data_IF_473109890578
#
_entry.id   IF_473109890578
#
_cell.length_a   1.000
_cell.length_b   1.000
_cell.length_c   1.000
_cell.angle_alpha   90.00
_cell.angle_beta   90.00
_cell.angle_gamma   90.00
#
_symmetry.space_group_name_H-M   'P 1'
#
loop_
_entity.id
_entity.type
_entity.pdbx_description
1 polymer ?
2 non-polymer ?
3 non-polymer ?
4 water ?
#
# COMPACT_ATOMS: atom_id res chain seq x y z
N UNK A 9 2.42 -9.80 -13.05
CA UNK A 9 3.49 -10.79 -13.38
C UNK A 9 3.17 -12.12 -12.72
N UNK A 10 2.91 -12.09 -11.41
CA UNK A 10 2.57 -13.29 -10.67
C UNK A 10 1.09 -13.54 -10.94
N UNK A 11 0.70 -14.81 -11.02
CA UNK A 11 -0.72 -15.09 -11.30
C UNK A 11 -1.67 -14.91 -10.13
N UNK A 12 -2.93 -14.66 -10.45
CA UNK A 12 -3.97 -14.52 -9.43
C UNK A 12 -5.08 -15.49 -9.88
N UNK A 13 -5.47 -16.38 -8.98
CA UNK A 13 -6.51 -17.34 -9.31
C UNK A 13 -7.73 -16.96 -8.50
N UNK A 14 -8.84 -17.60 -8.82
CA UNK A 14 -10.08 -17.34 -8.11
C UNK A 14 -10.81 -18.66 -8.06
N UNK A 15 -11.42 -18.94 -6.91
CA UNK A 15 -12.19 -20.17 -6.74
C UNK A 15 -13.43 -19.84 -5.92
N UNK A 16 -14.54 -20.52 -6.23
CA UNK A 16 -15.77 -20.32 -5.48
C UNK A 16 -16.39 -21.67 -5.29
N UNK A 17 -16.14 -22.29 -4.15
CA UNK A 17 -16.67 -23.61 -3.87
C UNK A 17 -17.89 -23.50 -2.96
N UNK A 18 -18.38 -22.28 -2.77
CA UNK A 18 -19.51 -22.08 -1.88
C UNK A 18 -20.85 -21.69 -2.50
N UNK A 19 -20.85 -20.73 -3.41
CA UNK A 19 -22.12 -20.28 -3.99
C UNK A 19 -21.98 -19.85 -5.44
N UNK A 20 -23.03 -19.23 -5.99
CA UNK A 20 -23.00 -18.82 -7.40
C UNK A 20 -22.53 -17.40 -7.66
N UNK A 21 -21.76 -16.84 -6.73
CA UNK A 21 -21.27 -15.48 -6.87
C UNK A 21 -19.98 -15.39 -7.68
N UNK A 22 -19.78 -14.24 -8.29
CA UNK A 22 -18.56 -13.97 -9.04
C UNK A 22 -18.26 -12.49 -9.04
N UNK A 23 -17.09 -12.13 -9.55
CA UNK A 23 -16.68 -10.74 -9.59
C UNK A 23 -17.57 -9.91 -10.49
N UNK A 24 -17.77 -8.66 -10.12
CA UNK A 24 -18.59 -7.76 -10.90
C UNK A 24 -18.02 -7.59 -12.31
N UNK A 25 -18.89 -7.55 -13.32
CA UNK A 25 -18.44 -7.40 -14.71
C UNK A 25 -17.68 -6.10 -15.01
N UNK A 26 -17.83 -5.10 -14.13
CA UNK A 26 -17.18 -3.81 -14.33
C UNK A 26 -15.85 -3.67 -13.60
N UNK A 27 -15.56 -4.58 -12.68
CA UNK A 27 -14.31 -4.51 -11.96
C UNK A 27 -13.13 -4.88 -12.84
N UNK A 28 -12.03 -4.20 -12.61
CA UNK A 28 -10.82 -4.45 -13.36
C UNK A 28 -9.61 -4.44 -12.44
N UNK A 29 -8.66 -5.31 -12.73
CA UNK A 29 -7.45 -5.39 -11.95
C UNK A 29 -6.42 -4.47 -12.57
N UNK A 30 -5.66 -3.78 -11.72
CA UNK A 30 -4.61 -2.91 -12.21
C UNK A 30 -3.31 -3.25 -11.52
N UNK A 31 -2.22 -2.86 -12.16
CA UNK A 31 -0.85 -3.11 -11.72
C UNK A 31 -0.26 -1.90 -11.00
N UNK A 32 -0.68 -0.72 -11.42
CA UNK A 32 -0.17 0.53 -10.86
C UNK A 32 -1.37 1.37 -10.47
N UNK A 33 -1.15 2.40 -9.68
CA UNK A 33 -2.24 3.26 -9.28
C UNK A 33 -2.52 4.22 -10.44
N UNK A 34 -3.80 4.59 -10.59
CA UNK A 34 -4.21 5.50 -11.63
C UNK A 34 -4.30 6.85 -10.92
N UNK A 35 -3.76 7.89 -11.52
CA UNK A 35 -3.75 9.19 -10.87
C UNK A 35 -4.78 10.17 -11.42
N UNK A 36 -5.61 10.65 -10.51
CA UNK A 36 -6.62 11.61 -10.88
C UNK A 36 -5.97 12.81 -11.55
N UNK A 37 -6.66 13.36 -12.54
CA UNK A 37 -6.18 14.51 -13.30
C UNK A 37 -5.85 15.74 -12.45
N UNK A 38 -6.56 15.88 -11.33
CA UNK A 38 -6.36 17.00 -10.42
C UNK A 38 -5.37 16.72 -9.31
N UNK A 39 -4.83 15.50 -9.30
CA UNK A 39 -3.88 15.14 -8.27
C UNK A 39 -2.53 15.79 -8.51
N UNK A 40 -2.09 16.64 -7.56
CA UNK A 40 -0.80 17.30 -7.70
C UNK A 40 0.36 16.30 -7.48
N UNK A 41 1.40 16.41 -8.30
CA UNK A 41 2.56 15.54 -8.17
C UNK A 41 3.84 16.36 -8.16
N UNK A 42 4.81 15.94 -7.35
CA UNK A 42 6.09 16.64 -7.24
C UNK A 42 6.56 17.16 -8.59
N UNK A 43 6.95 18.44 -8.63
CA UNK A 43 7.44 19.01 -9.86
C UNK A 43 8.74 18.30 -10.26
N UNK A 44 8.92 18.15 -11.56
CA UNK A 44 10.08 17.51 -12.16
C UNK A 44 11.41 17.84 -11.47
N UNK A 45 11.70 19.13 -11.36
CA UNK A 45 12.94 19.64 -10.77
C UNK A 45 13.21 19.25 -9.32
N UNK A 46 12.17 18.90 -8.58
CA UNK A 46 12.32 18.52 -7.19
C UNK A 46 12.72 17.07 -6.99
N UNK A 47 12.54 16.24 -8.01
CA UNK A 47 12.87 14.83 -7.93
C UNK A 47 14.37 14.57 -7.80
N UNK A 48 14.74 13.77 -6.82
CA UNK A 48 16.14 13.46 -6.59
C UNK A 48 16.33 11.99 -6.18
N UNK A 49 17.34 11.35 -6.77
CA UNK A 49 17.65 9.97 -6.45
C UNK A 49 19.02 9.91 -5.79
N UNK A 50 19.28 8.90 -4.96
CA UNK A 50 20.57 8.79 -4.30
C UNK A 50 21.67 8.54 -5.33
N UNK A 51 22.90 8.85 -4.97
CA UNK A 51 24.03 8.66 -5.88
C UNK A 51 24.97 7.54 -5.43
N UNK A 52 24.41 6.56 -4.72
CA UNK A 52 25.18 5.44 -4.22
C UNK A 52 25.99 4.74 -5.31
N UNK A 53 27.26 4.43 -4.97
CA UNK A 53 28.14 3.77 -5.90
C UNK A 53 27.62 2.42 -6.34
N UNK A 54 27.25 1.58 -5.38
CA UNK A 54 26.72 0.26 -5.68
C UNK A 54 25.46 -0.02 -4.85
N UNK A 55 24.60 -0.89 -5.37
CA UNK A 55 23.37 -1.26 -4.71
C UNK A 55 23.57 -1.60 -3.24
N UNK A 56 24.81 -1.86 -2.86
CA UNK A 56 25.13 -2.22 -1.48
C UNK A 56 25.16 -1.01 -0.54
N UNK A 57 25.64 0.14 -1.01
CA UNK A 57 25.71 1.32 -0.16
C UNK A 57 24.36 1.85 0.31
N UNK A 58 23.33 1.63 -0.51
CA UNK A 58 21.99 2.10 -0.22
C UNK A 58 21.40 1.64 1.12
N UNK A 59 21.98 0.61 1.73
CA UNK A 59 21.44 0.15 3.02
C UNK A 59 22.09 0.81 4.21
N UNK A 60 22.92 1.82 3.96
CA UNK A 60 23.60 2.54 5.04
C UNK A 60 23.09 3.98 5.22
N UNK A 61 23.37 4.52 6.40
CA UNK A 61 22.95 5.87 6.75
C UNK A 61 23.42 6.94 5.77
N UNK A 62 24.32 6.57 4.87
CA UNK A 62 24.85 7.52 3.89
C UNK A 62 24.02 7.62 2.62
N UNK A 63 23.09 6.70 2.42
CA UNK A 63 22.25 6.75 1.24
C UNK A 63 21.36 7.98 1.36
N UNK A 64 21.29 8.78 0.29
CA UNK A 64 20.46 9.98 0.28
C UNK A 64 19.01 9.69 0.60
N UNK A 65 18.53 8.58 0.06
CA UNK A 65 17.15 8.14 0.25
C UNK A 65 16.74 7.96 1.69
N UNK A 66 17.69 7.54 2.52
CA UNK A 66 17.41 7.32 3.93
C UNK A 66 17.71 8.57 4.75
N UNK A 67 17.97 9.69 4.07
CA UNK A 67 18.31 10.94 4.76
C UNK A 67 17.22 11.56 5.62
N UNK A 68 16.03 10.95 5.62
CA UNK A 68 14.92 11.48 6.40
C UNK A 68 14.54 10.64 7.61
N UNK A 69 15.10 9.43 7.71
CA UNK A 69 14.79 8.56 8.84
C UNK A 69 15.91 8.58 9.88
N UNK A 70 15.53 8.53 11.15
CA UNK A 70 16.48 8.56 12.26
C UNK A 70 17.36 7.30 12.37
N UNK A 71 18.40 7.33 13.22
CA UNK A 71 19.30 6.19 13.37
C UNK A 71 18.82 5.20 14.45
N UNK A 72 19.59 4.13 14.64
CA UNK A 72 19.24 3.12 15.63
C UNK A 72 20.40 2.88 16.61
N UNK A 84 23.89 0.23 8.46
CA UNK A 84 22.67 -0.42 8.00
C UNK A 84 21.44 0.23 8.62
N UNK A 85 20.90 1.25 7.94
CA UNK A 85 19.73 1.96 8.44
C UNK A 85 18.42 1.60 7.74
N UNK A 86 18.47 1.08 6.51
CA UNK A 86 17.24 0.73 5.78
C UNK A 86 16.32 -0.24 6.55
N UNK A 87 15.05 -0.27 6.16
CA UNK A 87 14.01 -1.08 6.82
C UNK A 87 14.00 -2.59 6.63
N UNK A 88 14.80 -3.11 5.71
CA UNK A 88 14.82 -4.54 5.46
C UNK A 88 16.08 -5.18 6.03
N UNK A 89 15.99 -6.45 6.39
CA UNK A 89 17.14 -7.14 6.96
C UNK A 89 18.23 -7.37 5.93
N UNK A 90 19.47 -7.32 6.40
CA UNK A 90 20.68 -7.49 5.59
C UNK A 90 20.84 -8.88 4.97
N UNK A 91 21.17 -9.84 5.83
CA UNK A 91 21.37 -11.23 5.41
C UNK A 91 20.64 -12.13 6.40
N UNK A 92 21.00 -13.41 6.42
CA UNK A 92 20.37 -14.33 7.35
C UNK A 92 19.04 -14.92 6.90
N UNK A 93 18.24 -15.34 7.88
CA UNK A 93 16.94 -15.93 7.60
C UNK A 93 15.87 -14.92 7.17
N UNK A 94 15.88 -13.73 7.78
CA UNK A 94 14.89 -12.72 7.43
C UNK A 94 15.37 -11.67 6.42
N UNK A 95 16.35 -12.03 5.59
CA UNK A 95 16.85 -11.10 4.59
C UNK A 95 15.77 -10.72 3.58
N UNK A 96 15.61 -9.42 3.32
CA UNK A 96 14.61 -8.95 2.38
C UNK A 96 13.26 -8.72 3.02
N UNK A 97 13.18 -9.01 4.32
CA UNK A 97 11.94 -8.84 5.07
C UNK A 97 11.97 -7.59 5.94
N UNK A 98 10.80 -7.03 6.21
CA UNK A 98 10.70 -5.82 7.03
C UNK A 98 11.28 -6.08 8.40
N UNK A 99 12.06 -5.12 8.90
CA UNK A 99 12.68 -5.25 10.21
C UNK A 99 11.67 -5.09 11.34
N UNK A 100 11.93 -5.76 12.46
CA UNK A 100 11.05 -5.70 13.60
C UNK A 100 10.96 -4.28 14.12
N UNK A 101 11.96 -3.47 13.77
CA UNK A 101 12.00 -2.07 14.17
C UNK A 101 10.83 -1.34 13.53
N UNK A 102 10.72 -1.47 12.21
CA UNK A 102 9.65 -0.84 11.47
C UNK A 102 8.31 -1.48 11.80
N UNK A 103 8.26 -2.81 11.73
CA UNK A 103 7.04 -3.55 12.02
C UNK A 103 6.41 -3.09 13.32
N UNK A 104 7.24 -2.85 14.32
CA UNK A 104 6.75 -2.42 15.62
C UNK A 104 6.58 -0.89 15.73
N UNK A 105 7.39 -0.14 14.99
CA UNK A 105 7.31 1.32 15.03
C UNK A 105 6.28 1.92 14.07
N UNK A 106 6.08 1.24 12.94
CA UNK A 106 5.13 1.68 11.90
C UNK A 106 5.56 2.99 11.24
N UNK A 107 6.86 3.28 11.29
CA UNK A 107 7.39 4.47 10.65
C UNK A 107 7.26 4.30 9.15
N UNK A 108 7.42 5.39 8.36
CA UNK A 108 7.31 5.21 6.93
C UNK A 108 8.55 4.50 6.44
N UNK A 109 8.45 3.87 5.28
CA UNK A 109 9.55 3.15 4.68
C UNK A 109 10.06 3.97 3.52
N UNK A 110 11.32 4.39 3.61
CA UNK A 110 11.96 5.19 2.55
C UNK A 110 12.77 4.27 1.63
N UNK A 111 12.27 4.09 0.42
CA UNK A 111 12.89 3.23 -0.57
C UNK A 111 13.56 3.98 -1.70
N UNK A 112 14.32 3.25 -2.51
CA UNK A 112 14.96 3.84 -3.66
C UNK A 112 13.85 3.90 -4.71
N UNK A 113 14.10 4.55 -5.84
CA UNK A 113 13.03 4.71 -6.82
C UNK A 113 13.57 5.18 -8.14
N UNK A 114 12.66 5.51 -9.06
CA UNK A 114 13.06 6.00 -10.37
C UNK A 114 13.97 7.20 -10.12
N UNK A 115 15.22 7.11 -10.56
CA UNK A 115 16.13 8.22 -10.36
C UNK A 115 17.41 7.84 -9.65
N UNK A 116 17.33 6.88 -8.73
CA UNK A 116 18.53 6.46 -8.00
C UNK A 116 19.59 5.83 -8.89
N UNK A 117 20.85 5.99 -8.48
CA UNK A 117 22.00 5.47 -9.22
C UNK A 117 22.20 3.97 -9.02
N UNK A 118 21.33 3.35 -8.23
CA UNK A 118 21.42 1.92 -7.98
C UNK A 118 20.58 1.22 -9.05
N UNK A 119 20.62 -0.11 -9.07
CA UNK A 119 19.87 -0.86 -10.05
C UNK A 119 18.56 -1.40 -9.50
N UNK A 120 17.70 -1.90 -10.40
CA UNK A 120 16.42 -2.45 -10.00
C UNK A 120 16.64 -3.44 -8.88
N UNK A 121 17.84 -4.03 -8.85
CA UNK A 121 18.19 -5.02 -7.85
C UNK A 121 18.54 -4.45 -6.50
N UNK A 122 18.44 -3.13 -6.33
CA UNK A 122 18.76 -2.51 -5.06
C UNK A 122 17.98 -3.14 -3.91
N UNK A 123 18.67 -3.54 -2.84
CA UNK A 123 18.03 -4.16 -1.67
C UNK A 123 16.95 -3.28 -1.04
N UNK A 124 16.90 -2.03 -1.45
CA UNK A 124 15.92 -1.09 -0.90
C UNK A 124 14.87 -0.69 -1.92
N UNK A 125 14.46 -1.65 -2.73
CA UNK A 125 13.43 -1.42 -3.74
C UNK A 125 12.43 -2.56 -3.69
N UNK A 126 12.33 -3.24 -2.55
CA UNK A 126 11.43 -4.38 -2.43
C UNK A 126 9.97 -4.04 -2.68
N UNK A 127 9.45 -2.99 -2.06
CA UNK A 127 8.06 -2.66 -2.29
C UNK A 127 7.93 -2.29 -3.75
N UNK A 128 8.92 -1.54 -4.24
CA UNK A 128 8.93 -1.09 -5.63
C UNK A 128 8.99 -2.24 -6.61
N UNK A 129 9.68 -3.31 -6.22
CA UNK A 129 9.82 -4.49 -7.08
C UNK A 129 8.50 -5.20 -7.32
N UNK A 130 7.52 -4.94 -6.46
CA UNK A 130 6.21 -5.54 -6.63
C UNK A 130 5.87 -6.86 -5.96
N UNK A 131 4.64 -7.30 -6.18
CA UNK A 131 4.13 -8.54 -5.62
C UNK A 131 4.98 -9.66 -6.20
N UNK A 132 5.55 -10.48 -5.32
CA UNK A 132 6.40 -11.58 -5.76
C UNK A 132 5.74 -12.90 -5.39
N UNK A 133 4.47 -12.83 -5.03
CA UNK A 133 3.79 -14.02 -4.60
C UNK A 133 2.47 -14.24 -5.32
N UNK A 134 2.14 -15.50 -5.65
CA UNK A 134 0.87 -15.74 -6.33
C UNK A 134 -0.20 -15.58 -5.28
N UNK A 135 -1.41 -15.18 -5.68
CA UNK A 135 -2.49 -15.02 -4.71
C UNK A 135 -3.76 -15.67 -5.23
N UNK A 136 -4.62 -16.08 -4.32
CA UNK A 136 -5.87 -16.70 -4.72
C UNK A 136 -7.07 -15.99 -4.10
N UNK A 137 -7.99 -15.52 -4.93
CA UNK A 137 -9.19 -14.90 -4.40
C UNK A 137 -10.13 -16.08 -4.26
N UNK A 138 -10.72 -16.24 -3.09
CA UNK A 138 -11.62 -17.36 -2.86
C UNK A 138 -12.88 -16.94 -2.14
N UNK A 139 -13.94 -17.70 -2.33
CA UNK A 139 -15.21 -17.43 -1.69
C UNK A 139 -15.22 -18.12 -0.33
N UNK A 140 -15.32 -17.33 0.73
CA UNK A 140 -15.38 -17.89 2.07
C UNK A 140 -16.74 -18.54 2.27
N UNK A 141 -16.88 -19.30 3.33
CA UNK A 141 -18.13 -19.99 3.61
C UNK A 141 -19.33 -19.05 3.71
N UNK A 142 -19.19 -17.97 4.48
CA UNK A 142 -20.31 -17.05 4.66
C UNK A 142 -19.94 -15.59 4.91
N UNK A 143 -18.75 -15.17 4.48
CA UNK A 143 -18.34 -13.80 4.70
C UNK A 143 -17.88 -13.10 3.41
N UNK A 144 -18.26 -13.65 2.26
CA UNK A 144 -17.88 -13.06 0.99
C UNK A 144 -16.54 -13.52 0.47
N UNK A 145 -15.97 -12.76 -0.47
CA UNK A 145 -14.68 -13.10 -1.04
C UNK A 145 -13.58 -12.91 0.01
N UNK A 146 -12.48 -13.63 -0.16
CA UNK A 146 -11.36 -13.53 0.77
C UNK A 146 -10.11 -13.78 -0.03
N UNK A 147 -8.94 -13.59 0.58
CA UNK A 147 -7.70 -13.83 -0.13
C UNK A 147 -6.76 -14.74 0.65
N UNK A 148 -6.17 -15.70 -0.06
CA UNK A 148 -5.21 -16.61 0.54
C UNK A 148 -4.03 -16.78 -0.42
N UNK A 149 -2.94 -17.36 0.07
CA UNK A 149 -1.74 -17.54 -0.74
C UNK A 149 -1.30 -19.02 -0.79
N UNK A 150 -0.94 -19.53 -1.99
CA UNK A 150 -0.50 -20.92 -2.14
C UNK A 150 0.89 -21.23 -1.56
N UNK A 151 1.62 -20.18 -1.20
CA UNK A 151 2.94 -20.38 -0.59
C UNK A 151 2.93 -19.77 0.82
N UNK A 152 3.91 -20.15 1.65
CA UNK A 152 4.00 -19.61 3.00
C UNK A 152 4.53 -18.19 2.95
N UNK A 153 3.98 -17.33 3.81
CA UNK A 153 4.40 -15.94 3.89
C UNK A 153 4.98 -15.71 5.28
N UNK A 154 6.21 -15.19 5.32
CA UNK A 154 6.88 -14.93 6.57
C UNK A 154 6.56 -13.55 7.13
N UNK A 155 6.67 -13.41 8.44
CA UNK A 155 6.42 -12.15 9.11
C UNK A 155 7.38 -11.08 8.57
N UNK A 156 6.83 -9.92 8.17
CA UNK A 156 7.66 -8.85 7.63
C UNK A 156 7.87 -8.97 6.14
N UNK A 157 7.17 -9.90 5.52
CA UNK A 157 7.26 -10.13 4.09
C UNK A 157 6.30 -9.23 3.32
N UNK A 158 6.77 -8.59 2.26
CA UNK A 158 5.90 -7.73 1.47
C UNK A 158 5.01 -8.61 0.59
N UNK A 159 3.72 -8.30 0.55
CA UNK A 159 2.75 -9.05 -0.26
C UNK A 159 2.34 -8.26 -1.51
N UNK A 160 1.77 -7.08 -1.30
CA UNK A 160 1.36 -6.22 -2.41
C UNK A 160 0.89 -4.86 -1.87
N UNK A 161 0.67 -3.91 -2.77
CA UNK A 161 0.19 -2.59 -2.39
C UNK A 161 -1.32 -2.56 -2.48
N UNK A 162 -1.93 -1.51 -1.93
CA UNK A 162 -3.37 -1.33 -2.07
C UNK A 162 -3.43 -0.32 -3.21
N UNK A 163 -4.02 -0.73 -4.34
CA UNK A 163 -4.11 0.12 -5.52
C UNK A 163 -5.52 0.61 -5.84
N UNK A 164 -5.58 1.64 -6.66
CA UNK A 164 -6.86 2.22 -7.05
C UNK A 164 -6.57 3.54 -7.73
N UNK A 165 -7.60 4.36 -7.90
CA UNK A 165 -7.39 5.67 -8.51
C UNK A 165 -7.09 6.67 -7.42
N UNK A 166 -5.97 7.36 -7.56
CA UNK A 166 -5.59 8.38 -6.59
C UNK A 166 -6.40 9.62 -6.95
N UNK A 167 -7.11 10.14 -5.96
CA UNK A 167 -7.96 11.29 -6.11
C UNK A 167 -7.72 12.33 -5.00
N UNK A 168 -8.35 13.50 -5.14
CA UNK A 168 -8.22 14.57 -4.14
C UNK A 168 -9.22 14.33 -3.01
N UNK A 169 -9.00 14.98 -1.88
CA UNK A 169 -9.92 14.81 -0.75
C UNK A 169 -11.30 15.34 -1.14
N UNK A 170 -11.28 16.35 -2.00
CA UNK A 170 -12.48 16.99 -2.49
C UNK A 170 -13.32 15.97 -3.24
N UNK A 171 -12.69 15.28 -4.19
CA UNK A 171 -13.34 14.25 -4.99
C UNK A 171 -13.73 13.05 -4.12
N UNK A 172 -12.88 12.68 -3.18
CA UNK A 172 -13.17 11.57 -2.28
C UNK A 172 -14.44 11.89 -1.50
N UNK A 173 -14.49 13.11 -0.96
CA UNK A 173 -15.66 13.57 -0.19
C UNK A 173 -16.93 13.54 -1.04
N UNK A 174 -16.78 13.93 -2.30
CA UNK A 174 -17.90 13.95 -3.22
C UNK A 174 -18.42 12.55 -3.45
N UNK A 175 -17.50 11.61 -3.62
CA UNK A 175 -17.85 10.22 -3.84
C UNK A 175 -18.59 9.61 -2.64
N UNK A 176 -18.19 10.00 -1.44
CA UNK A 176 -18.87 9.48 -0.25
C UNK A 176 -20.28 10.07 -0.13
N UNK A 177 -20.39 11.37 -0.31
CA UNK A 177 -21.68 12.03 -0.19
C UNK A 177 -22.67 11.74 -1.30
N UNK A 178 -22.19 11.42 -2.50
CA UNK A 178 -23.12 11.18 -3.61
C UNK A 178 -23.43 9.74 -3.99
N UNK A 179 -22.69 8.79 -3.46
CA UNK A 179 -22.92 7.38 -3.77
C UNK A 179 -23.84 6.70 -2.76
N UNK A 180 -24.63 5.74 -3.24
CA UNK A 180 -25.53 5.01 -2.38
C UNK A 180 -24.62 4.22 -1.42
N UNK A 181 -25.08 3.98 -0.18
CA UNK A 181 -24.28 3.23 0.78
C UNK A 181 -24.15 1.78 0.30
N UNK A 182 -25.02 1.39 -0.62
CA UNK A 182 -24.97 0.03 -1.16
C UNK A 182 -23.63 -0.26 -1.81
N UNK A 183 -22.88 0.79 -2.14
CA UNK A 183 -21.58 0.61 -2.77
C UNK A 183 -20.44 0.54 -1.76
N UNK A 184 -20.72 0.91 -0.51
CA UNK A 184 -19.71 0.90 0.54
C UNK A 184 -18.41 1.56 0.07
N UNK A 185 -18.51 2.82 -0.37
CA UNK A 185 -17.33 3.57 -0.82
C UNK A 185 -16.36 3.73 0.34
N UNK A 186 -16.89 3.74 1.55
CA UNK A 186 -16.06 3.90 2.73
C UNK A 186 -15.06 2.76 2.88
N UNK A 187 -15.46 1.58 2.42
CA UNK A 187 -14.61 0.42 2.51
C UNK A 187 -13.45 0.47 1.52
N UNK A 188 -13.67 1.07 0.35
CA UNK A 188 -12.63 1.12 -0.68
C UNK A 188 -11.82 2.40 -0.80
N UNK A 189 -12.04 3.35 0.11
CA UNK A 189 -11.28 4.60 0.08
C UNK A 189 -10.29 4.57 1.22
N UNK A 190 -9.03 4.80 0.88
CA UNK A 190 -7.94 4.82 1.83
C UNK A 190 -7.19 6.13 1.67
N UNK A 191 -6.97 6.85 2.77
CA UNK A 191 -6.27 8.12 2.70
C UNK A 191 -4.75 7.96 2.77
N UNK A 192 -4.06 8.71 1.91
CA UNK A 192 -2.60 8.70 1.88
C UNK A 192 -2.19 9.80 2.85
N UNK A 193 -2.48 9.57 4.12
CA UNK A 193 -2.20 10.55 5.16
C UNK A 193 -1.08 10.20 6.13
N UNK A 194 -0.01 9.57 5.64
CA UNK A 194 1.10 9.22 6.52
C UNK A 194 1.85 10.46 7.03
N UNK A 195 2.02 11.44 6.14
CA UNK A 195 2.74 12.64 6.50
C UNK A 195 1.83 13.84 6.63
N UNK A 196 0.53 13.58 6.71
CA UNK A 196 -0.43 14.67 6.86
C UNK A 196 -0.28 15.21 8.27
N UNK A 197 -0.32 16.54 8.39
CA UNK A 197 -0.19 17.20 9.69
C UNK A 197 -0.67 18.63 9.54
N UNK A 198 -1.66 19.02 10.36
CA UNK A 198 -2.18 20.40 10.27
C UNK A 198 -1.09 21.41 10.63
N UNK A 199 -0.17 21.65 9.69
CA UNK A 199 0.91 22.59 9.93
C UNK A 199 1.61 23.08 8.67
N UNK A 200 2.92 23.32 8.80
CA UNK A 200 3.69 23.81 7.67
C UNK A 200 4.06 22.72 6.67
N UNK A 201 3.93 23.07 5.40
CA UNK A 201 4.23 22.14 4.32
C UNK A 201 3.17 22.33 3.25
N UNK A 202 2.48 23.46 3.38
CA UNK A 202 1.39 23.84 2.49
C UNK A 202 0.23 22.93 2.84
N UNK A 203 -1.01 23.36 2.54
CA UNK A 203 -2.14 22.48 2.87
C UNK A 203 -1.87 21.12 2.21
N UNK A 204 -0.89 21.11 1.32
CA UNK A 204 -0.48 19.91 0.60
C UNK A 204 -0.22 18.82 1.63
N UNK A 205 0.10 19.23 2.85
CA UNK A 205 0.35 18.29 3.94
C UNK A 205 -0.43 18.74 5.17
N UNK A 206 -0.76 20.03 5.20
CA UNK A 206 -1.51 20.62 6.29
C UNK A 206 -3.02 20.45 6.07
N UNK A 207 -3.41 20.28 4.81
CA UNK A 207 -4.81 20.12 4.47
C UNK A 207 -5.24 18.67 4.36
N UNK A 208 -6.41 18.44 3.79
CA UNK A 208 -6.94 17.10 3.63
C UNK A 208 -6.11 16.26 2.65
N UNK A 209 -5.77 15.02 3.03
CA UNK A 209 -4.98 14.10 2.19
C UNK A 209 -5.65 13.53 0.95
N UNK A 210 -4.82 13.06 0.03
CA UNK A 210 -5.32 12.43 -1.19
C UNK A 210 -5.82 11.07 -0.72
N UNK A 211 -6.49 10.33 -1.60
CA UNK A 211 -7.00 9.02 -1.24
C UNK A 211 -6.94 8.10 -2.44
N UNK A 212 -7.00 6.80 -2.20
CA UNK A 212 -7.01 5.83 -3.30
C UNK A 212 -8.38 5.17 -3.23
N UNK A 213 -9.04 5.10 -4.38
CA UNK A 213 -10.36 4.51 -4.49
C UNK A 213 -10.25 3.19 -5.27
N UNK A 214 -10.43 2.07 -4.58
CA UNK A 214 -10.32 0.77 -5.24
C UNK A 214 -11.63 0.08 -5.55
N UNK A 215 -12.71 0.83 -5.61
CA UNK A 215 -14.02 0.25 -5.89
C UNK A 215 -14.12 -0.53 -7.21
N UNK A 216 -13.68 0.08 -8.32
CA UNK A 216 -13.76 -0.57 -9.63
C UNK A 216 -12.44 -0.98 -10.25
N UNK A 217 -11.36 -0.38 -9.78
CA UNK A 217 -10.05 -0.71 -10.30
C UNK A 217 -9.14 -0.84 -9.10
N UNK A 218 -8.57 -2.04 -8.91
CA UNK A 218 -7.68 -2.26 -7.78
C UNK A 218 -6.84 -3.51 -8.00
N UNK A 219 -6.08 -3.88 -6.97
CA UNK A 219 -5.27 -5.08 -7.06
C UNK A 219 -5.96 -6.18 -6.28
N UNK A 220 -5.34 -7.36 -6.17
CA UNK A 220 -6.01 -8.42 -5.40
C UNK A 220 -6.25 -8.10 -3.93
N UNK A 221 -5.44 -7.22 -3.33
CA UNK A 221 -5.62 -6.90 -1.90
C UNK A 221 -6.95 -6.24 -1.56
N UNK A 222 -7.65 -5.76 -2.58
CA UNK A 222 -8.94 -5.12 -2.36
C UNK A 222 -9.91 -6.19 -1.82
N UNK A 223 -9.63 -7.46 -2.12
CA UNK A 223 -10.51 -8.54 -1.69
C UNK A 223 -10.21 -9.15 -0.35
N UNK A 224 -9.16 -8.67 0.32
CA UNK A 224 -8.81 -9.18 1.63
C UNK A 224 -9.83 -8.67 2.65
N UNK A 225 -10.25 -9.54 3.55
CA UNK A 225 -11.23 -9.17 4.57
C UNK A 225 -10.66 -8.42 5.77
N UNK A 226 -11.52 -7.65 6.42
CA UNK A 226 -11.13 -6.90 7.60
C UNK A 226 -11.15 -7.85 8.78
N UNK A 227 -10.25 -7.63 9.73
CA UNK A 227 -10.19 -8.42 10.94
C UNK A 227 -9.51 -7.58 12.02
N UNK A 228 -10.03 -7.64 13.25
CA UNK A 228 -9.43 -6.88 14.32
C UNK A 228 -8.15 -7.55 14.85
N UNK A 229 -7.89 -8.77 14.36
CA UNK A 229 -6.67 -9.49 14.71
C UNK A 229 -6.09 -9.96 13.38
N UNK A 230 -5.56 -9.00 12.59
CA UNK A 230 -4.97 -9.25 11.27
C UNK A 230 -3.61 -9.90 11.29
N UNK A 231 -3.22 -10.46 10.15
CA UNK A 231 -1.92 -11.09 10.00
C UNK A 231 -1.15 -10.21 8.99
N UNK A 232 -1.86 -9.19 8.51
CA UNK A 232 -1.28 -8.22 7.57
C UNK A 232 -1.61 -6.82 8.09
N UNK A 233 -0.86 -5.83 7.63
CA UNK A 233 -1.11 -4.44 8.03
C UNK A 233 -0.57 -3.53 6.95
N UNK A 234 -1.14 -2.33 6.85
CA UNK A 234 -0.68 -1.39 5.85
C UNK A 234 0.46 -0.50 6.35
N UNK A 235 1.46 -0.31 5.49
CA UNK A 235 2.62 0.51 5.80
C UNK A 235 2.77 1.51 4.65
N UNK A 236 3.25 2.71 4.98
CA UNK A 236 3.47 3.73 3.96
C UNK A 236 4.88 3.56 3.44
N UNK A 237 5.02 3.50 2.12
CA UNK A 237 6.33 3.38 1.48
C UNK A 237 6.49 4.63 0.64
N UNK A 238 7.66 5.24 0.73
CA UNK A 238 7.94 6.46 0.00
C UNK A 238 9.04 6.29 -1.02
N UNK A 239 8.79 6.80 -2.22
CA UNK A 239 9.79 6.76 -3.27
C UNK A 239 10.49 8.11 -3.15
N UNK A 240 10.31 8.96 -4.15
CA UNK A 240 10.91 10.29 -4.13
C UNK A 240 10.35 11.03 -2.91
N UNK A 241 11.21 11.70 -2.15
CA UNK A 241 10.75 12.43 -0.97
C UNK A 241 9.77 13.55 -1.30
N UNK A 242 9.82 14.04 -2.52
CA UNK A 242 8.92 15.11 -2.92
C UNK A 242 7.49 14.59 -3.14
N UNK A 243 7.33 13.27 -3.14
CA UNK A 243 6.02 12.67 -3.34
C UNK A 243 5.46 12.03 -2.09
N UNK A 244 5.86 12.56 -0.93
CA UNK A 244 5.39 12.05 0.35
C UNK A 244 3.86 12.14 0.46
N UNK A 245 3.28 13.10 -0.27
CA UNK A 245 1.83 13.28 -0.22
C UNK A 245 1.11 12.19 -1.03
N UNK A 246 1.85 11.47 -1.87
CA UNK A 246 1.27 10.39 -2.65
C UNK A 246 2.02 9.10 -2.37
N UNK A 247 2.29 8.82 -1.09
CA UNK A 247 3.02 7.60 -0.74
C UNK A 247 2.19 6.38 -1.08
N UNK A 248 2.85 5.23 -1.16
CA UNK A 248 2.20 3.96 -1.48
C UNK A 248 1.57 3.38 -0.23
N UNK A 249 0.62 2.47 -0.43
CA UNK A 249 -0.03 1.77 0.67
C UNK A 249 0.46 0.34 0.50
N UNK A 250 1.47 -0.04 1.28
CA UNK A 250 2.06 -1.38 1.15
C UNK A 250 1.69 -2.34 2.27
N UNK A 251 1.12 -3.49 1.89
CA UNK A 251 0.73 -4.48 2.88
C UNK A 251 1.82 -5.52 3.13
N UNK A 252 2.22 -5.63 4.40
CA UNK A 252 3.24 -6.56 4.84
C UNK A 252 2.59 -7.55 5.81
N UNK A 253 3.14 -8.78 5.88
CA UNK A 253 2.61 -9.76 6.81
C UNK A 253 3.21 -9.38 8.16
N UNK A 254 2.37 -9.27 9.18
CA UNK A 254 2.83 -8.90 10.50
C UNK A 254 2.88 -10.15 11.40
N UNK A 255 2.64 -11.30 10.77
CA UNK A 255 2.64 -12.58 11.45
C UNK A 255 3.00 -13.61 10.39
N UNK A 256 3.42 -14.79 10.84
CA UNK A 256 3.74 -15.87 9.91
C UNK A 256 2.40 -16.32 9.36
N UNK A 257 2.31 -16.49 8.05
CA UNK A 257 1.04 -16.92 7.45
C UNK A 257 1.21 -18.21 6.66
N UNK A 258 0.94 -19.36 7.28
CA UNK A 258 1.06 -20.66 6.60
C UNK A 258 0.21 -20.66 5.33
N UNK A 259 0.76 -21.22 4.25
CA UNK A 259 0.04 -21.28 2.98
C UNK A 259 -1.39 -21.78 3.20
N UNK A 260 -2.36 -21.15 2.54
CA UNK A 260 -3.75 -21.57 2.70
C UNK A 260 -4.52 -20.87 3.80
N UNK A 261 -3.85 -19.99 4.54
CA UNK A 261 -4.50 -19.24 5.61
C UNK A 261 -5.02 -17.93 5.04
N UNK A 262 -6.24 -17.56 5.39
CA UNK A 262 -6.81 -16.32 4.88
C UNK A 262 -6.07 -15.09 5.38
N UNK A 263 -5.81 -14.17 4.46
CA UNK A 263 -5.12 -12.93 4.79
C UNK A 263 -6.18 -11.95 5.26
N UNK A 264 -5.83 -11.10 6.21
CA UNK A 264 -6.76 -10.10 6.72
C UNK A 264 -5.97 -8.91 7.24
N UNK A 265 -6.59 -7.72 7.22
CA UNK A 265 -5.95 -6.53 7.77
C UNK A 265 -7.02 -5.68 8.46
N UNK A 266 -6.58 -4.80 9.37
CA UNK A 266 -7.50 -3.96 10.12
C UNK A 266 -7.89 -2.71 9.33
N UNK A 267 -9.08 -2.73 8.75
CA UNK A 267 -9.59 -1.61 7.98
C UNK A 267 -9.85 -0.42 8.87
N UNK A 268 -9.89 -0.65 10.17
CA UNK A 268 -10.16 0.41 11.13
C UNK A 268 -8.97 0.95 11.93
N UNK A 269 -7.83 0.26 11.90
CA UNK A 269 -6.64 0.71 12.62
C UNK A 269 -5.48 0.92 11.67
CA UNK A 283 -15.38 11.55 7.39
CA UNK A 284 -18.06 8.92 7.98
CA UNK A 285 -20.53 11.75 8.57
CA UNK A 286 -20.64 12.74 4.88
CA UNK A 287 -21.54 9.28 3.60
CA UNK A 288 -24.60 9.70 1.35
CA UNK A 289 -25.05 13.30 2.50
CA UNK A 290 -25.99 14.40 -1.02
CA UNK A 291 -28.40 11.47 -1.24
CA UNK A 292 -30.38 11.90 1.98
X LIG B 1 18.09 5.68 -3.65
X LIG C 1 19.30 2.01 -3.98
X LIG D 1 21.41 4.80 -2.18
X LIG E 1 9.07 4.69 -7.74
X LIG F 1 -13.86 -20.30 5.11
X LIG G 1 -24.93 5.38 -6.83
X LIG H 1 15.83 -5.06 14.47
X LIG I 1 7.04 -17.40 -5.06
X LIG J 1 -2.21 -24.10 -0.13
#
# INVERSE_FOLDING_TARGET
IRSFATHAQLPISIVNREDDAFLNPNFRFIDHSIIGKNVPVADQSFRVGCSCASDEECMYSTCQCLDEMAPDSDEEADPYTRKKRFAYYSQGAKKGLLRDRVLQSQEPIYECHQGCACSKDCPNRVVERGRTVPLQIFRTKDRGWGVKCPVNIKRGQFVDRYLGEIITSEEADRRRAESTIARRKDVYLFALDKFSDPDSLDPLLAGQPLEVDGEYMSGPTRFINHSCDPNMAIFARVGDHADKHIHDLALFAIKDIPKGTELTFDYVNGLTGLESDAHDPSKISEMTKCLCGTAKCRGYLW
ZN ZN
ZN ZN
ZN ZN
UNL O
UNL O
UNL O
UNL O
UNL O
UNL O
#
